data_IF_036323730022
#
_entry.id   IF_036323730022
#
_cell.length_a   1.000
_cell.length_b   1.000
_cell.length_c   1.000
_cell.angle_alpha   90.00
_cell.angle_beta   90.00
_cell.angle_gamma   90.00
#
_symmetry.space_group_name_H-M   'P 1'
#
loop_
_entity.id
_entity.type
_entity.pdbx_description
1 polymer ?
#
# COMPACT_ATOMS: atom_id res chain seq x y z
N UNK A 1 8.30 -11.35 1.56
CA UNK A 1 6.76 -11.52 1.78
C UNK A 1 6.11 -11.44 -0.10
N UNK A 2 5.11 -11.68 -0.31
CA UNK A 2 4.10 -11.07 -1.59
C UNK A 2 3.49 -9.71 -1.34
N UNK A 3 4.71 -8.29 -1.62
CA UNK A 3 3.21 -6.97 -1.68
C UNK A 3 2.33 -7.13 -1.77
N UNK A 4 1.24 -7.65 -2.82
CA UNK A 4 0.04 -7.82 -3.21
C UNK A 4 -0.46 -8.40 -2.15
N UNK A 5 0.00 -9.40 -1.34
CA UNK A 5 -0.91 -10.15 -0.14
C UNK A 5 -1.04 -8.90 0.98
N UNK A 6 0.49 -8.48 1.07
CA UNK A 6 0.80 -6.76 2.17
C UNK A 6 -0.63 -6.02 2.27
N UNK A 7 -0.13 -5.26 0.92
CA UNK A 7 -1.43 -4.47 0.30
C UNK A 7 -3.02 -5.01 0.23
N UNK A 8 -3.18 -6.19 0.39
CA UNK A 8 -4.49 -6.73 0.45
C UNK A 8 -4.67 -6.76 1.64
N UNK A 9 -4.29 -7.23 2.95
CA UNK A 9 -4.59 -7.56 4.17
C UNK A 9 -4.10 -6.16 4.69
N UNK A 10 -3.46 -4.79 4.60
CA UNK A 10 -3.40 -3.80 5.29
C UNK A 10 -5.00 -3.14 4.41
N UNK A 11 -5.54 -3.23 3.39
CA UNK A 11 -6.99 -3.22 2.96
C UNK A 11 -8.09 -3.62 3.39
N UNK A 12 -7.82 -4.62 3.52
CA UNK A 12 -8.97 -5.40 4.36
C UNK A 12 -9.07 -4.16 5.90
N UNK A 13 -8.04 -4.55 6.99
CA UNK A 13 -8.29 -4.46 7.42
C UNK A 13 -8.29 -2.75 8.00
N UNK A 14 -8.19 -1.99 7.28
CA UNK A 14 -8.21 -0.49 6.99
C UNK A 14 -10.15 -0.33 7.05
N UNK A 15 -10.57 -1.36 5.78
CA UNK A 15 -12.39 -1.67 5.78
C UNK A 15 -12.67 -1.37 7.08
N UNK A 16 -12.03 -2.48 7.51
CA UNK A 16 -12.78 -2.84 9.02
C UNK A 16 -12.82 -1.83 9.46
N UNK A 17 -11.68 -0.88 9.85
CA UNK A 17 -11.72 -0.22 11.11
C UNK A 17 -12.38 1.48 10.70
N UNK A 18 -12.12 1.66 9.19
CA UNK A 18 -12.74 2.64 8.72
C UNK A 18 -14.21 3.31 8.07
N UNK A 19 -14.28 1.79 7.57
CA UNK A 19 -15.83 1.48 6.61
C UNK A 19 -15.41 2.67 5.51
N UNK A 20 -14.25 2.34 4.83
CA UNK A 20 -14.10 3.41 3.71
C UNK A 20 -14.53 2.54 2.35
N UNK A 21 -14.90 3.82 1.81
CA UNK A 21 -15.99 3.15 0.48
C UNK A 21 -14.80 2.46 -0.52
N UNK A 22 -15.46 1.59 -1.42
CA UNK A 22 -15.12 0.98 -2.50
C UNK A 22 -13.80 1.49 -3.26
N UNK A 23 -14.81 2.82 -3.53
CA UNK A 23 -13.52 4.06 -4.40
C UNK A 23 -12.57 4.13 -3.65
N UNK A 24 -12.21 4.50 -2.52
CA UNK A 24 -11.44 5.20 -1.61
C UNK A 24 -10.20 3.80 -1.55
N UNK A 25 -11.07 2.61 -1.84
CA UNK A 25 -9.87 1.45 -1.11
C UNK A 25 -9.10 1.32 -2.59
N UNK A 26 -10.24 1.54 -3.76
CA UNK A 26 -9.10 1.04 -4.96
C UNK A 26 -8.32 2.27 -5.23
N UNK A 27 -8.70 3.24 -4.65
CA UNK A 27 -7.76 4.45 -5.29
C UNK A 27 -6.08 4.14 -4.11
N UNK A 28 -6.59 3.52 -3.17
CA UNK A 28 -5.33 3.26 -1.99
C UNK A 28 -4.75 1.94 -2.71
N UNK A 29 -5.32 1.14 -2.94
CA UNK A 29 -4.64 0.12 -3.64
C UNK A 29 -3.87 0.29 -5.05
N UNK A 30 -4.51 1.09 -5.72
CA UNK A 30 -3.79 1.27 -7.22
C UNK A 30 -2.52 2.42 -6.68
N UNK A 31 -2.37 3.15 -5.61
CA UNK A 31 -1.46 3.94 -4.86
C UNK A 31 -0.42 2.79 -4.33
N UNK A 32 -0.37 2.12 -3.91
CA UNK A 32 0.11 1.42 -3.09
C UNK A 32 1.20 0.23 -4.30
N UNK A 33 0.13 -0.07 -4.90
CA UNK A 33 0.81 -0.98 -6.03
C UNK A 33 1.87 -0.74 -7.24
N UNK A 34 1.56 1.31 -6.84
CA UNK A 34 2.04 1.96 -7.89
C UNK A 34 4.02 2.19 -7.01
N UNK A 35 3.76 2.59 -5.79
CA UNK A 35 4.83 2.77 -5.09
C UNK A 35 5.48 1.31 -4.82
N UNK A 36 4.64 0.23 -4.75
CA UNK A 36 5.40 -0.71 -4.58
C UNK A 36 6.56 -1.81 -5.49
N UNK A 37 6.04 -1.36 -7.12
CA UNK A 37 7.06 -1.32 -8.17
C UNK A 37 8.10 -0.66 -7.93
N UNK A 38 7.40 0.87 -7.89
CA UNK A 38 8.32 2.14 -7.49
C UNK A 38 9.78 1.61 -6.77
N UNK A 39 9.42 1.18 -5.87
CA UNK A 39 10.31 0.42 -4.71
C UNK A 39 11.65 -0.53 -5.37
N UNK A 40 10.82 -1.37 -6.04
CA UNK A 40 11.23 -2.43 -6.59
C UNK A 40 11.54 -3.54 -5.26
N UNK A 41 11.38 -3.31 -4.44
CA UNK A 41 11.54 -4.03 -2.91
C UNK A 41 10.34 -4.29 -1.97
N UNK A 42 10.34 -5.21 -1.13
CA UNK A 42 9.39 -5.18 -0.01
C UNK A 42 9.08 -4.57 0.88
N UNK A 43 7.53 -3.85 0.56
CA UNK A 43 6.77 -3.12 1.70
C UNK A 43 7.18 -3.10 3.19
N UNK A 44 7.96 -3.97 3.59
CA UNK A 44 7.47 -4.55 4.88
C UNK A 44 9.29 -3.60 5.39
N UNK A 45 10.17 -3.56 4.49
CA UNK A 45 11.43 -2.66 4.45
C UNK A 45 11.62 -0.81 4.34
N UNK A 46 10.05 -0.83 4.29
CA UNK A 46 10.60 0.89 4.05
C UNK A 46 10.54 1.67 5.49
N UNK A 47 11.49 2.83 4.95
CA UNK A 47 11.60 3.84 6.32
C UNK A 47 11.68 4.98 5.33
N UNK A 48 11.74 6.15 6.11
CA UNK A 48 11.59 7.52 5.59
C UNK A 48 11.74 8.19 4.46
N UNK A 49 13.24 7.34 4.09
CA UNK A 49 14.16 7.51 2.91
C UNK A 49 13.48 7.43 1.56
N UNK A 50 13.34 6.45 2.00
CA UNK A 50 12.02 5.45 0.63
C UNK A 50 10.97 6.37 0.52
N UNK A 51 10.12 7.01 1.38
CA UNK A 51 8.83 7.57 0.99
C UNK A 51 9.66 9.64 0.41
N UNK A 52 10.75 9.93 0.79
CA UNK A 52 11.29 11.18 0.23
C UNK A 52 11.39 10.86 -1.20
N UNK A 53 12.00 9.88 -1.51
CA UNK A 53 13.23 9.61 -2.77
C UNK A 53 11.49 9.44 -4.08
N UNK A 54 10.50 9.26 -3.18
CA UNK A 54 9.01 8.50 -4.27
C UNK A 54 8.47 9.86 -4.45
N UNK A 55 8.41 11.17 -3.84
CA UNK A 55 7.82 12.44 -3.40
C UNK A 55 8.50 13.29 -3.84
#
# INVERSE_FOLDING_TARGET
MNNTTLIENFLDYYWLSSGASQNTLSAYQSDLKLFSKWLNDDLSHINSNHINDYF
#
